data_IF_625882122198
#
_entry.id   IF_625882122198
#
_cell.length_a   1.000
_cell.length_b   1.000
_cell.length_c   1.000
_cell.angle_alpha   90.00
_cell.angle_beta   90.00
_cell.angle_gamma   90.00
#
_symmetry.space_group_name_H-M   'P 1'
#
loop_
_entity.id
_entity.type
_entity.pdbx_description
1 polymer ?
#
# COMPACT_ATOMS: atom_id res chain seq x y z
N UNK A 1 9.53 23.56 22.46
CA UNK A 1 9.36 22.47 21.36
C UNK A 1 9.56 21.46 21.77
N UNK A 2 8.84 20.15 21.20
CA UNK A 2 9.12 18.54 21.06
C UNK A 2 10.60 18.60 21.50
N UNK A 3 10.84 17.59 22.44
CA UNK A 3 12.25 16.86 21.86
C UNK A 3 12.56 16.01 20.64
N UNK A 4 13.92 15.91 20.64
CA UNK A 4 14.14 14.81 19.10
C UNK A 4 13.42 13.82 19.20
N UNK A 5 13.44 12.89 20.78
CA UNK A 5 13.25 11.76 20.62
C UNK A 5 11.42 11.97 20.96
N UNK A 6 10.70 12.94 21.31
CA UNK A 6 9.47 12.62 21.55
C UNK A 6 8.80 12.76 19.55
N UNK A 7 9.73 13.83 19.19
CA UNK A 7 9.63 13.93 17.70
C UNK A 7 9.54 12.38 16.86
N UNK A 8 10.81 11.57 16.69
CA UNK A 8 10.59 10.33 16.61
C UNK A 8 9.59 9.32 17.19
N UNK A 9 9.13 9.27 18.18
CA UNK A 9 7.94 8.47 19.11
C UNK A 9 6.57 9.00 18.19
N UNK A 10 6.57 10.67 17.98
CA UNK A 10 5.64 10.72 17.15
C UNK A 10 5.16 10.22 15.90
N UNK A 11 6.48 10.28 15.04
CA UNK A 11 6.39 9.82 13.95
C UNK A 11 6.00 8.32 13.63
N UNK A 12 6.69 7.53 14.53
CA UNK A 12 6.54 6.55 15.00
C UNK A 12 5.07 5.73 14.88
N UNK A 13 4.52 6.23 16.03
CA UNK A 13 3.12 6.14 16.14
C UNK A 13 1.94 6.43 15.00
N UNK A 14 2.23 7.79 14.19
CA UNK A 14 1.65 8.14 13.12
C UNK A 14 1.89 7.14 11.97
N UNK A 15 3.02 6.37 11.93
CA UNK A 15 3.13 5.71 10.77
C UNK A 15 2.48 4.10 11.37
N UNK A 16 2.30 3.62 12.18
CA UNK A 16 1.86 2.35 12.64
C UNK A 16 -0.03 2.73 12.68
N UNK A 17 -0.67 4.08 13.12
CA UNK A 17 -1.55 3.76 12.80
C UNK A 17 -1.83 4.04 11.19
N UNK A 18 -1.46 4.85 10.37
CA UNK A 18 -1.68 4.53 9.09
C UNK A 18 -1.71 3.60 8.01
N UNK A 19 -0.45 2.72 8.47
CA UNK A 19 -0.34 1.56 7.93
C UNK A 19 -0.99 0.56 8.66
N UNK A 20 -1.88 0.52 9.57
CA UNK A 20 -3.08 0.03 9.94
C UNK A 20 -4.03 0.26 9.80
N UNK A 21 -4.39 1.32 8.75
CA UNK A 21 -5.85 1.77 8.82
C UNK A 21 -6.71 2.78 9.18
N UNK A 22 -6.18 3.01 10.68
CA UNK A 22 -6.56 3.80 11.84
C UNK A 22 -6.43 5.47 10.90
N UNK A 23 -8.05 5.85 11.40
CA UNK A 23 -7.87 7.53 11.51
C UNK A 23 -8.50 8.00 12.47
N UNK A 24 -7.95 9.64 12.79
CA UNK A 24 -8.09 10.15 13.76
C UNK A 24 -9.99 10.89 13.58
N UNK A 25 -10.54 10.08 14.75
CA UNK A 25 -11.84 10.78 14.66
C UNK A 25 -12.02 12.33 15.85
N UNK A 26 -11.47 12.19 16.74
CA UNK A 26 -11.52 13.32 17.34
C UNK A 26 -10.57 13.13 17.85
N UNK A 27 -9.51 14.66 18.88
CA UNK A 27 -8.29 14.71 19.26
C UNK A 27 -7.52 13.77 19.60
N UNK A 28 -7.67 12.72 20.50
CA UNK A 28 -6.69 11.61 20.42
C UNK A 28 -7.33 10.29 20.16
N UNK A 29 -8.43 10.65 19.83
CA UNK A 29 -9.04 8.57 19.49
C UNK A 29 -9.21 8.49 17.67
N UNK A 30 -8.54 7.18 17.76
CA UNK A 30 -8.06 6.96 16.26
C UNK A 30 -9.08 5.63 16.32
N UNK A 31 -9.68 5.50 14.98
CA UNK A 31 -10.64 3.98 14.56
C UNK A 31 -10.41 3.63 13.76
N UNK A 32 -11.13 2.22 13.37
CA UNK A 32 -10.81 1.49 12.38
C UNK A 32 -11.90 0.83 12.23
N UNK A 33 -12.35 0.35 11.00
CA UNK A 33 -13.66 -0.88 11.06
C UNK A 33 -12.61 -2.34 11.96
N UNK A 34 -13.41 -2.82 12.33
CA UNK A 34 -12.97 -4.43 13.17
C UNK A 34 -13.53 -5.32 11.93
N UNK A 35 -12.66 -5.16 11.29
CA UNK A 35 -13.19 -6.15 9.94
C UNK A 35 -11.86 -7.21 9.63
N UNK A 36 -11.12 -7.49 10.07
CA UNK A 36 -9.81 -7.98 10.64
C UNK A 36 -9.65 -9.23 11.18
N UNK A 37 -9.11 -10.24 10.62
CA UNK A 37 -9.19 -11.80 11.52
C UNK A 37 -8.43 -11.66 12.77
N UNK A 38 -8.48 -11.53 13.62
CA UNK A 38 -7.87 -11.75 15.06
C UNK A 38 -8.68 -10.18 15.87
N UNK A 39 -9.45 -9.14 15.08
CA UNK A 39 -9.78 -7.88 16.18
C UNK A 39 -9.29 -7.44 16.78
N UNK A 40 -9.39 -6.62 17.90
CA UNK A 40 -8.71 -5.80 18.79
C UNK A 40 -7.31 -6.24 19.33
N UNK A 41 -7.62 -7.72 19.10
CA UNK A 41 -6.43 -8.32 20.18
C UNK A 41 -4.98 -8.51 18.69
N UNK A 42 -5.57 -8.73 17.44
CA UNK A 42 -4.18 -8.68 16.23
C UNK A 42 -4.01 -6.93 16.06
N UNK A 43 -5.14 -6.29 16.12
CA UNK A 43 -5.15 -5.13 15.61
C UNK A 43 -3.99 -4.34 16.72
N UNK A 44 -3.73 -4.46 18.12
CA UNK A 44 -3.03 -4.55 19.26
C UNK A 44 -1.84 -4.92 19.18
N UNK A 45 -1.54 -5.99 18.23
CA UNK A 45 -0.26 -6.41 18.23
C UNK A 45 0.51 -6.22 17.27
N UNK A 46 0.06 -5.83 16.07
CA UNK A 46 0.17 -4.97 14.76
C UNK A 46 1.15 -3.48 15.12
N UNK A 47 -0.21 -3.07 16.00
CA UNK A 47 0.42 -1.34 16.17
C UNK A 47 1.62 -0.99 16.96
N UNK A 48 1.52 -1.89 18.30
CA UNK A 48 2.93 -2.54 19.30
C UNK A 48 4.37 -2.84 18.14
N UNK A 49 4.23 -3.79 17.08
CA UNK A 49 5.04 -3.79 16.55
C UNK A 49 5.70 -2.94 15.35
N UNK A 50 4.66 -2.16 15.28
CA UNK A 50 5.34 -1.27 14.24
C UNK A 50 5.51 0.48 15.24
N UNK A 51 5.39 -0.19 16.29
CA UNK A 51 5.96 1.71 17.32
C UNK A 51 5.23 2.30 18.03
N UNK A 52 4.04 2.01 17.91
CA UNK A 52 2.46 2.38 19.06
C UNK A 52 3.01 2.23 20.28
N UNK A 53 3.32 3.21 21.30
CA UNK A 53 3.32 2.85 22.61
C UNK A 53 2.66 2.01 23.47
N UNK A 54 3.46 1.00 24.20
CA UNK A 54 2.81 -0.12 24.65
C UNK A 54 1.54 0.39 25.74
N UNK A 55 1.31 1.27 26.46
CA UNK A 55 1.15 1.98 27.07
C UNK A 55 -0.53 2.61 26.70
N UNK A 56 -0.37 2.70 25.13
CA UNK A 56 -1.70 2.98 24.67
C UNK A 56 -2.89 2.33 24.33
N UNK A 57 -4.20 2.51 25.25
CA UNK A 57 -4.73 1.34 24.58
C UNK A 57 -5.70 1.40 23.71
N UNK A 58 -6.05 0.09 22.93
CA UNK A 58 -6.54 -0.51 22.00
C UNK A 58 -7.76 -1.45 22.03
N UNK A 59 -8.87 -0.96 22.15
CA UNK A 59 -10.17 -1.78 22.06
C UNK A 59 -10.89 -1.44 21.36
N UNK A 60 -11.68 -2.55 21.21
CA UNK A 60 -13.35 -2.46 20.50
C UNK A 60 -14.18 -1.37 20.79
N UNK A 61 -14.91 -0.94 19.91
CA UNK A 61 -16.25 -0.13 20.33
C UNK A 61 -17.42 -0.71 19.70
N UNK A 62 -18.34 -0.64 20.27
CA UNK A 62 -19.89 -1.16 19.41
C UNK A 62 -21.20 0.17 19.82
N UNK A 63 -22.24 0.29 18.99
CA UNK A 63 -22.82 1.23 19.59
C UNK A 63 -22.59 2.67 19.63
N UNK A 64 -21.98 3.14 18.51
CA UNK A 64 -22.07 4.58 18.46
C UNK A 64 -22.62 5.54 18.11
N UNK A 65 -23.28 6.42 18.34
CA UNK A 65 -24.55 7.49 18.22
C UNK A 65 -24.57 7.32 16.96
N UNK A 66 -25.47 7.78 16.27
CA UNK A 66 -25.64 7.82 14.80
C UNK A 66 -24.77 8.91 13.92
N UNK A 67 -24.89 10.52 15.05
CA UNK A 67 -23.61 11.71 14.71
C UNK A 67 -22.54 10.72 14.44
N UNK A 68 -21.85 10.24 15.38
CA UNK A 68 -20.35 9.80 15.45
C UNK A 68 -20.12 8.44 14.40
N UNK A 69 -21.44 8.04 14.02
CA UNK A 69 -20.87 7.09 13.36
C UNK A 69 -21.42 6.94 11.90
N UNK A 70 -22.13 8.43 11.43
CA UNK A 70 -22.16 9.27 10.08
C UNK A 70 -20.44 9.52 9.95
N UNK A 71 -19.98 10.55 11.19
CA UNK A 71 -18.37 10.95 11.12
C UNK A 71 -17.44 10.20 10.97
N UNK A 72 -17.68 8.79 11.43
CA UNK A 72 -16.96 7.93 11.65
C UNK A 72 -16.72 7.13 9.83
N UNK A 73 -17.82 6.83 8.98
CA UNK A 73 -18.16 6.41 7.70
C UNK A 73 -17.39 7.32 6.93
N UNK A 74 -16.96 8.43 7.03
CA UNK A 74 -16.43 9.95 5.98
C UNK A 74 -14.80 9.61 6.26
N UNK A 75 -14.15 9.20 7.24
CA UNK A 75 -12.84 9.03 7.30
C UNK A 75 -12.26 8.79 6.44
N UNK A 76 -12.49 7.43 5.59
CA UNK A 76 -11.57 7.26 4.60
C UNK A 76 -11.67 7.46 3.12
N UNK A 77 -13.10 8.54 3.05
CA UNK A 77 -13.25 8.86 1.75
C UNK A 77 -13.23 7.89 0.80
N UNK A 78 -14.06 6.52 1.19
CA UNK A 78 -14.04 5.41 0.21
C UNK A 78 -14.53 5.59 -1.55
N UNK A 79 -15.03 6.67 -1.43
CA UNK A 79 -15.18 6.89 -3.06
C UNK A 79 -14.15 7.09 -4.12
N UNK A 80 -12.89 7.82 -3.14
CA UNK A 80 -11.71 7.98 -4.31
C UNK A 80 -10.71 7.16 -3.94
N UNK A 81 -10.79 6.04 -2.95
CA UNK A 81 -10.29 4.57 -2.73
C UNK A 81 -10.58 3.60 -3.64
N UNK A 82 -12.41 3.81 -4.17
CA UNK A 82 -12.87 3.27 -5.18
C UNK A 82 -12.33 3.94 -6.69
N UNK A 83 -12.23 4.39 -6.49
CA UNK A 83 -11.60 5.25 -7.99
C UNK A 83 -10.18 5.32 -8.58
N UNK A 84 -9.11 5.40 -7.15
CA UNK A 84 -7.78 4.48 -7.04
C UNK A 84 -8.04 3.30 -7.48
N UNK A 85 -8.69 2.24 -7.06
CA UNK A 85 -8.69 0.89 -7.49
C UNK A 85 -8.58 0.81 -9.31
N UNK A 86 -9.87 1.24 -9.49
CA UNK A 86 -10.67 1.38 -10.68
C UNK A 86 -9.44 2.32 -11.66
N UNK A 87 -8.36 3.45 -11.16
CA UNK A 87 -7.84 4.02 -12.20
C UNK A 87 -6.23 3.39 -12.25
N UNK A 88 -5.63 2.50 -11.30
CA UNK A 88 -4.82 1.64 -11.12
C UNK A 88 -4.24 0.35 -11.63
N UNK A 89 -5.95 -0.21 -11.92
CA UNK A 89 -6.55 -1.45 -12.36
C UNK A 89 -5.84 -1.39 -13.97
N UNK A 90 -6.83 -0.28 -14.48
CA UNK A 90 -6.78 0.31 -15.90
C UNK A 90 -5.31 0.41 -16.61
N UNK A 91 -4.55 1.27 -15.61
CA UNK A 91 -3.51 1.70 -16.06
C UNK A 91 -2.49 0.55 -16.12
N UNK A 92 -2.21 -0.23 -15.14
CA UNK A 92 -1.47 -1.81 -14.99
C UNK A 92 -1.90 -2.50 -16.32
N UNK A 93 -3.64 -2.63 -16.41
CA UNK A 93 -4.21 -3.25 -17.65
C UNK A 93 -3.18 -3.02 -19.15
N UNK A 94 -3.71 -2.05 -19.32
CA UNK A 94 -2.80 -0.91 -20.52
C UNK A 94 -1.30 -1.22 -20.67
N UNK A 95 -0.52 -1.18 -19.78
CA UNK A 95 0.56 -1.79 -19.57
C UNK A 95 1.02 -2.87 -20.42
N UNK A 96 0.25 -3.97 -20.00
CA UNK A 96 0.07 -5.46 -19.45
C UNK A 96 0.39 -5.92 -21.56
N UNK A 97 -0.54 -5.20 -22.10
CA UNK A 97 -0.96 -5.18 -22.76
C UNK A 97 0.29 -4.69 -24.26
N UNK A 98 0.37 -3.86 -23.35
CA UNK A 98 1.95 -3.36 -25.25
C UNK A 98 3.21 -3.63 -24.17
N UNK A 99 3.59 -4.58 -23.23
CA UNK A 99 4.86 -4.62 -22.49
C UNK A 99 5.49 -5.29 -23.90
N UNK A 100 4.98 -6.67 -24.66
CA UNK A 100 5.63 -7.17 -25.31
C UNK A 100 6.24 -6.26 -26.94
N UNK A 101 5.56 -5.60 -26.74
CA UNK A 101 6.03 -4.45 -28.02
C UNK A 101 6.94 -3.33 -27.53
N UNK A 102 7.39 -3.10 -26.40
CA UNK A 102 8.62 -1.98 -25.92
C UNK A 102 10.21 -3.06 -26.19
N UNK A 103 10.91 -2.51 -26.08
CA UNK A 103 12.14 -2.26 -26.11
C UNK A 103 12.65 -3.06 -25.23
N UNK A 104 13.16 -3.88 -24.39
CA UNK A 104 13.47 -4.67 -23.41
C UNK A 104 14.07 -4.21 -21.97
N UNK A 105 14.79 -3.12 -22.44
CA UNK A 105 15.21 -2.44 -21.12
C UNK A 105 14.00 -1.00 -20.77
N UNK A 106 13.16 -0.67 -21.83
CA UNK A 106 12.29 0.49 -22.04
C UNK A 106 11.23 -0.62 -20.74
N UNK A 107 10.64 -1.88 -21.40
CA UNK A 107 9.78 -2.31 -20.48
C UNK A 107 10.45 -2.76 -19.14
N UNK A 108 11.40 -3.29 -18.93
CA UNK A 108 12.10 -3.63 -17.23
C UNK A 108 11.89 -2.34 -16.64
N UNK A 109 12.42 -0.84 -17.16
CA UNK A 109 12.13 0.04 -16.55
C UNK A 109 10.84 0.58 -16.44
N UNK A 110 10.05 0.60 -17.05
CA UNK A 110 8.57 0.53 -17.09
C UNK A 110 8.09 0.18 -15.81
N UNK A 111 8.15 -1.17 -15.62
CA UNK A 111 7.73 -2.14 -14.83
C UNK A 111 7.88 -1.82 -13.34
N UNK A 112 8.73 -1.30 -13.26
CA UNK A 112 9.29 -1.16 -11.88
C UNK A 112 8.87 0.35 -11.23
N UNK A 113 8.91 1.16 -12.05
CA UNK A 113 8.52 2.38 -11.75
C UNK A 113 6.54 2.36 -11.89
N UNK A 114 5.95 1.44 -12.63
CA UNK A 114 4.66 1.28 -12.42
C UNK A 114 4.18 0.55 -11.22
N UNK A 115 5.02 -0.32 -11.46
CA UNK A 115 5.20 -1.64 -9.70
C UNK A 115 4.97 -0.71 -8.57
N UNK A 116 6.07 0.02 -8.45
CA UNK A 116 6.51 0.55 -7.17
C UNK A 116 5.41 1.91 -6.86
N UNK A 117 4.52 2.31 -8.14
CA UNK A 117 3.44 2.89 -7.55
C UNK A 117 1.98 2.00 -6.59
N UNK A 118 1.73 0.48 -7.70
CA UNK A 118 0.83 -0.38 -7.49
C UNK A 118 1.54 -1.11 -5.91
N UNK A 119 2.81 -1.51 -5.71
CA UNK A 119 2.78 -1.88 -4.63
C UNK A 119 2.70 -0.80 -3.12
N UNK A 120 2.96 0.47 -3.61
CA UNK A 120 2.72 1.33 -2.71
C UNK A 120 0.71 2.04 -2.33
N UNK A 121 0.36 1.71 -3.41
CA UNK A 121 -1.23 1.36 -3.04
C UNK A 121 -0.95 0.49 -2.21
N UNK A 122 -1.07 -1.02 -2.42
CA UNK A 122 -1.30 -2.02 -1.63
C UNK A 122 -1.09 -1.78 0.18
N UNK A 123 0.30 -1.35 -0.08
CA UNK A 123 0.81 -1.26 0.86
C UNK A 123 -0.14 0.18 2.27
N UNK A 124 -0.29 1.14 2.16
CA UNK A 124 -1.33 1.96 2.25
C UNK A 124 -2.89 1.72 2.16
N UNK A 125 -3.31 0.50 2.00
CA UNK A 125 -4.83 0.51 1.61
C UNK A 125 -5.18 0.40 3.02
N UNK A 126 -6.25 0.85 3.59
CA UNK A 126 -6.64 0.17 4.60
C UNK A 126 -7.95 -0.70 5.15
N UNK A 127 -7.52 -1.37 4.11
CA UNK A 127 -8.27 -2.77 3.93
C UNK A 127 -9.81 -2.69 4.18
N UNK A 128 -10.80 -1.69 4.26
CA UNK A 128 -12.33 -1.10 4.85
C UNK A 128 -13.19 -1.94 3.80
N UNK A 129 -13.98 -2.66 4.64
CA UNK A 129 -15.29 -3.73 4.40
C UNK A 129 -16.28 -3.01 3.27
N UNK A 130 -17.48 -3.30 2.73
CA UNK A 130 -18.87 -2.24 2.34
C UNK A 130 -19.48 -1.95 4.09
N UNK A 131 -19.80 -0.91 3.79
CA UNK A 131 -20.59 -0.38 2.49
C UNK A 131 -19.25 0.45 2.48
N UNK A 132 -18.10 1.36 2.95
CA UNK A 132 -17.31 1.96 3.25
C UNK A 132 -16.22 2.20 1.95
N UNK A 133 -16.18 0.64 1.05
CA UNK A 133 -15.54 0.57 -0.28
C UNK A 133 -16.20 -0.45 -0.68
N UNK A 134 -16.25 0.00 -2.60
CA UNK A 134 -16.28 -1.89 -3.18
C UNK A 134 -15.29 -2.58 -3.48
N UNK A 135 -15.74 -3.31 -2.09
CA UNK A 135 -14.56 -5.05 -2.08
C UNK A 135 -14.08 -5.57 -3.51
N UNK A 136 -14.96 -5.33 -4.45
CA UNK A 136 -15.05 -6.03 -5.64
C UNK A 136 -14.05 -5.15 -6.51
N UNK A 137 -13.89 -4.20 -6.37
CA UNK A 137 -12.77 -2.92 -6.94
C UNK A 137 -11.49 -2.99 -6.68
N UNK A 138 -11.58 -3.39 -5.32
CA UNK A 138 -10.09 -3.88 -4.74
C UNK A 138 -9.45 -5.05 -4.79
N UNK A 139 -10.36 -6.04 -4.76
CA UNK A 139 -10.21 -7.70 -5.43
C UNK A 139 -9.66 -7.51 -7.26
N UNK A 140 -10.32 -7.17 -7.93
CA UNK A 140 -10.23 -7.17 -8.97
C UNK A 140 -8.20 -5.97 -9.46
N UNK A 141 -8.31 -5.02 -8.81
CA UNK A 141 -6.93 -4.33 -8.44
C UNK A 141 -6.04 -5.31 -8.35
N UNK A 142 -6.43 -5.61 -7.05
CA UNK A 142 -4.70 -6.69 -6.25
C UNK A 142 -4.82 -7.70 -7.59
N UNK A 143 -5.56 -8.11 -8.20
CA UNK A 143 -5.51 -9.63 -8.80
C UNK A 143 -4.48 -8.94 -9.98
N UNK A 144 -4.73 -7.88 -11.13
CA UNK A 144 -4.19 -7.05 -12.12
C UNK A 144 -2.64 -6.75 -11.38
N UNK A 145 -2.60 -6.34 -10.12
CA UNK A 145 -1.01 -6.09 -9.58
C UNK A 145 -0.62 -7.18 -9.41
N UNK A 146 -1.36 -8.65 -9.16
CA UNK A 146 -0.20 -10.03 -8.92
C UNK A 146 0.18 -10.58 -10.74
N UNK A 147 -0.92 -10.13 -11.83
CA UNK A 147 -0.44 -10.35 -12.73
C UNK A 147 0.51 -9.64 -13.80
N UNK A 148 0.29 -8.33 -13.26
CA UNK A 148 1.53 -7.60 -13.14
C UNK A 148 2.53 -7.62 -13.29
N UNK A 149 2.85 -8.08 -11.75
CA UNK A 149 4.31 -8.48 -11.07
C UNK A 149 4.80 -9.71 -11.88
N UNK A 150 3.84 -10.89 -11.80
CA UNK A 150 4.26 -11.61 -13.21
C UNK A 150 5.13 -11.70 -14.30
N UNK A 151 4.59 -10.72 -15.13
CA UNK A 151 4.87 -9.96 -16.87
C UNK A 151 6.39 -9.44 -16.07
N UNK A 152 5.97 -8.70 -15.50
CA UNK A 152 7.65 -7.80 -14.92
C UNK A 152 8.78 -8.48 -14.10
N UNK A 153 8.19 -9.87 -13.48
CA UNK A 153 9.32 -10.51 -13.08
C UNK A 153 9.88 -11.63 -14.31
N UNK A 154 9.42 -11.39 -15.63
CA UNK A 154 9.47 -12.37 -16.96
C UNK A 154 10.46 -11.24 -17.79
N UNK A 155 9.92 -10.20 -17.72
CA UNK A 155 10.45 -9.08 -18.50
C UNK A 155 12.48 -9.04 -17.82
N UNK A 156 12.13 -8.80 -16.61
CA UNK A 156 13.51 -8.95 -15.64
C UNK A 156 14.80 -9.93 -16.30
N UNK A 157 13.96 -11.05 -15.54
CA UNK A 157 14.86 -12.32 -16.06
C UNK A 157 15.29 -12.27 -17.95
N UNK A 158 14.60 -11.95 -18.70
CA UNK A 158 15.30 -11.80 -20.10
C UNK A 158 16.06 -10.75 -20.08
N UNK A 159 16.31 -9.69 -19.33
CA UNK A 159 16.94 -8.62 -19.34
C UNK A 159 18.49 -8.72 -18.91
N UNK A 160 18.16 -9.35 -17.56
CA UNK A 160 19.04 -10.11 -16.91
C UNK A 160 20.18 -10.83 -17.43
N UNK A 161 19.04 -12.09 -18.51
CA UNK A 161 20.03 -13.14 -19.02
C UNK A 161 20.98 -12.04 -20.49
N UNK A 162 20.56 -11.14 -20.86
CA UNK A 162 20.99 -10.47 -21.69
C UNK A 162 22.52 -9.45 -21.71
N UNK A 163 22.18 -9.21 -20.30
CA UNK A 163 22.94 -8.23 -19.65
C UNK A 163 24.38 -9.40 -19.41
N UNK A 164 24.14 -10.45 -19.19
CA UNK A 164 25.07 -11.76 -18.19
C UNK A 164 25.73 -12.10 -20.13
N UNK A 165 25.22 -12.54 -20.91
CA UNK A 165 25.81 -12.59 -22.15
C UNK A 165 26.64 -11.94 -23.04
N UNK A 166 26.70 -10.56 -22.57
CA UNK A 166 27.70 -9.44 -22.99
C UNK A 166 28.73 -9.38 -22.47
N UNK A 167 29.46 -9.46 -23.51
CA UNK A 167 31.38 -9.59 -22.99
C UNK A 167 31.60 -8.55 -22.35
N UNK A 168 32.26 -8.12 -21.26
CA UNK A 168 32.48 -7.35 -20.48
C UNK A 168 33.92 -5.91 -21.56
N UNK A 169 32.98 -5.59 -21.64
CA UNK A 169 34.57 -4.22 -21.95
C UNK A 169 35.13 -3.99 -21.77
N UNK A 170 36.46 -3.88 -22.27
CA UNK A 170 37.87 -4.27 -21.67
C UNK A 170 38.05 -2.50 -21.10
N UNK A 171 38.05 -2.16 -20.21
CA UNK A 171 38.68 -1.35 -19.79
C UNK A 171 40.03 -0.56 -20.45
N UNK A 172 39.99 0.08 -21.05
CA UNK A 172 40.71 1.08 -21.82
C UNK A 172 41.58 1.57 -20.89
N UNK A 173 42.89 1.02 -20.19
CA UNK A 173 43.83 1.45 -19.45
C UNK A 173 45.17 2.64 -20.09
N UNK A 174 44.32 3.58 -20.39
CA UNK A 174 44.75 4.89 -21.08
C UNK A 174 46.25 5.41 -20.18
N UNK A 175 47.28 4.95 -21.01
CA UNK A 175 48.79 5.13 -20.35
C UNK A 175 48.75 6.41 -19.59
#
# INVERSE_FOLDING_TARGET
GLSRSDRVALRARERALTLSGFRLLDSHLYLRPDNLVGHAAAARDRLYKLGLDSNAPVFSVRDLDPERERLARTLWQGDKLNASYRQGRIKLQAWIEHADQLDLDVAARESFLLGNDAIRQLVYDPLLSEPLVDVRERRAFTDVVRHYDQVGRDIWRRQLAQLSQQPAMPVALTP
#
